data_IF_337034188043
#
_entry.id   IF_337034188043
#
_cell.length_a   1.000
_cell.length_b   1.000
_cell.length_c   1.000
_cell.angle_alpha   90.00
_cell.angle_beta   90.00
_cell.angle_gamma   90.00
#
_symmetry.space_group_name_H-M   'P 1'
#
loop_
_entity.id
_entity.type
_entity.pdbx_description
1 polymer ?
#
# COMPACT_ATOMS: atom_id res chain seq x y z
N UNK A 1 -2.79 7.30 -22.91
CA UNK A 1 -3.59 6.36 -22.25
C UNK A 1 -3.32 4.98 -20.87
N UNK A 2 -2.39 5.40 -19.83
CA UNK A 2 -1.91 4.68 -18.72
C UNK A 2 -1.60 5.08 -17.46
N UNK A 3 -2.56 5.96 -16.64
CA UNK A 3 -2.45 5.97 -15.47
C UNK A 3 -4.15 5.83 -14.92
N UNK A 4 -5.22 5.52 -15.60
CA UNK A 4 -6.83 5.50 -15.23
C UNK A 4 -6.81 3.46 -14.37
N UNK A 5 -5.48 2.95 -14.14
CA UNK A 5 -5.87 1.74 -13.44
C UNK A 5 -4.84 1.41 -12.69
N UNK A 6 -4.15 2.63 -11.96
CA UNK A 6 -3.72 2.48 -10.92
C UNK A 6 -4.18 3.31 -9.63
N UNK A 7 -4.39 2.88 -9.28
CA UNK A 7 -4.88 3.01 -7.37
C UNK A 7 -3.60 3.82 -6.77
N UNK A 8 -3.90 4.85 -6.46
CA UNK A 8 -2.57 5.72 -5.44
C UNK A 8 -2.59 5.15 -4.57
N UNK A 9 -0.87 4.83 -3.92
CA UNK A 9 -0.80 4.20 -2.73
C UNK A 9 -1.68 4.95 -1.78
N UNK A 10 -1.65 6.22 -1.38
CA UNK A 10 -2.26 6.87 -0.31
C UNK A 10 -3.83 6.21 -0.16
N UNK A 11 -4.84 5.87 -1.18
CA UNK A 11 -6.20 5.60 -1.09
C UNK A 11 -6.09 4.09 -1.11
N UNK A 12 -4.86 2.72 -1.28
CA UNK A 12 -5.17 1.88 -1.03
C UNK A 12 -4.38 1.47 0.89
N UNK A 13 -3.74 2.53 1.14
CA UNK A 13 -3.02 2.65 2.70
C UNK A 13 -4.60 3.32 3.40
N UNK A 14 -5.43 4.16 2.91
CA UNK A 14 -6.55 4.60 3.81
C UNK A 14 -7.59 3.58 3.83
N UNK A 15 -7.90 2.85 2.45
CA UNK A 15 -8.81 1.76 2.38
C UNK A 15 -8.52 0.66 3.70
N UNK A 16 -6.73 0.06 3.60
CA UNK A 16 -6.80 -0.55 4.68
C UNK A 16 -7.09 0.00 5.83
N UNK A 17 -7.21 1.21 6.38
CA UNK A 17 -7.34 2.01 7.81
C UNK A 17 -8.79 2.20 8.01
N UNK A 18 -9.21 1.99 6.46
CA UNK A 18 -10.95 1.93 7.07
C UNK A 18 -11.62 0.79 7.35
N UNK A 19 -11.09 -0.17 7.32
CA UNK A 19 -11.27 -2.10 7.66
C UNK A 19 -10.18 -2.25 8.62
N UNK A 20 -9.65 -1.58 8.97
CA UNK A 20 -8.46 -2.27 9.72
C UNK A 20 -7.86 -0.94 10.61
N UNK A 21 -8.28 -0.15 11.48
CA UNK A 21 -7.92 0.94 11.87
C UNK A 21 -7.03 0.49 13.08
N UNK A 22 -6.36 -0.76 13.21
CA UNK A 22 -5.38 -0.96 14.21
C UNK A 22 -4.48 -1.81 13.44
N UNK A 23 -3.20 -2.36 13.76
CA UNK A 23 -2.20 -2.97 13.56
C UNK A 23 -2.34 -4.01 12.42
N UNK A 24 -2.34 -4.20 11.30
CA UNK A 24 -2.46 -5.71 10.40
C UNK A 24 -1.38 -6.56 10.43
N UNK A 25 -1.78 -7.94 10.89
CA UNK A 25 -0.99 -8.85 11.45
C UNK A 25 -1.44 -9.59 9.99
N UNK A 26 -0.17 -9.68 9.20
CA UNK A 26 -0.59 -10.50 7.61
C UNK A 26 0.44 -11.33 7.31
N UNK A 27 0.35 -13.01 6.98
CA UNK A 27 1.79 -13.61 7.23
C UNK A 27 2.85 -13.19 5.80
N UNK A 28 3.57 -12.48 6.14
CA UNK A 28 4.32 -11.60 4.79
C UNK A 28 5.00 -13.04 4.08
N UNK A 29 5.42 -14.20 5.14
CA UNK A 29 5.78 -15.37 4.36
C UNK A 29 4.98 -16.14 3.44
N UNK A 30 3.48 -15.98 3.47
CA UNK A 30 2.34 -16.76 2.89
C UNK A 30 1.66 -15.60 1.57
N UNK A 31 2.39 -16.08 -0.06
CA UNK A 31 1.85 -15.17 -0.65
C UNK A 31 0.19 -15.33 -0.90
N UNK A 32 -0.48 -16.16 -0.50
CA UNK A 32 -1.71 -16.68 -0.41
C UNK A 32 -2.76 -15.56 0.56
N UNK A 33 -1.67 -15.73 1.85
CA UNK A 33 -2.17 -14.69 3.01
C UNK A 33 -2.20 -13.01 2.53
N UNK A 34 -0.91 -12.95 1.54
CA UNK A 34 -0.68 -11.29 1.34
C UNK A 34 -1.77 -10.73 -0.04
N UNK A 35 -2.18 -11.96 -0.97
CA UNK A 35 -2.99 -11.50 -2.31
C UNK A 35 -4.76 -11.61 -1.20
N UNK A 36 -4.79 -11.88 -0.60
CA UNK A 36 -5.72 -12.42 -0.12
C UNK A 36 -6.72 -11.20 0.78
N UNK A 37 -5.56 -10.81 1.24
CA UNK A 37 -5.54 -9.48 2.13
C UNK A 37 -5.52 -7.90 1.14
N UNK A 38 -4.98 -8.11 0.23
CA UNK A 38 -5.17 -7.01 -0.74
C UNK A 38 -6.51 -7.57 -1.44
N UNK A 39 -6.82 -8.16 -1.89
CA UNK A 39 -8.34 -8.95 -2.68
C UNK A 39 -9.21 -7.77 -1.52
N UNK A 40 -9.57 -8.26 -0.18
CA UNK A 40 -10.35 -7.42 0.93
C UNK A 40 -10.29 -5.56 1.31
N UNK A 41 -9.20 -5.38 0.79
CA UNK A 41 -8.88 -4.12 1.13
C UNK A 41 -8.83 -3.23 0.24
N UNK A 42 -8.25 -3.96 -0.97
CA UNK A 42 -8.02 -2.98 -2.23
C UNK A 42 -8.65 -3.54 -3.74
N UNK A 43 -9.74 -4.62 -3.97
CA UNK A 43 -10.05 -5.41 -4.87
C UNK A 43 -9.62 -5.01 -6.23
N UNK A 44 -9.68 -4.27 -6.39
CA UNK A 44 -9.62 -3.21 -7.81
C UNK A 44 -8.01 -3.32 -8.11
N UNK A 45 -6.88 -3.26 -7.43
CA UNK A 45 -5.52 -3.67 -7.50
C UNK A 45 -5.00 -4.38 -8.75
N UNK A 46 -3.86 -3.75 -9.23
CA UNK A 46 -3.57 -4.41 -10.63
C UNK A 46 -2.40 -5.65 -9.73
N UNK A 47 -3.47 -7.05 -10.19
CA UNK A 47 -2.22 -8.01 -9.61
C UNK A 47 -1.12 -8.00 -10.72
N UNK A 48 -0.93 -7.96 -12.35
CA UNK A 48 0.01 -8.06 -13.34
C UNK A 48 1.42 -7.18 -12.74
N UNK A 49 0.99 -6.08 -11.83
CA UNK A 49 1.76 -5.06 -11.46
C UNK A 49 2.13 -5.24 -10.17
N UNK A 50 1.68 -5.81 -9.16
CA UNK A 50 1.93 -5.44 -7.78
C UNK A 50 2.38 -7.35 -7.39
N UNK A 51 3.57 -7.32 -7.25
CA UNK A 51 4.61 -8.58 -6.58
C UNK A 51 4.07 -8.66 -5.39
N UNK A 52 4.42 -9.99 -5.09
CA UNK A 52 4.44 -10.10 -3.49
C UNK A 52 5.11 -9.19 -2.41
N UNK A 53 6.32 -8.95 -3.07
CA UNK A 53 7.11 -7.86 -2.57
C UNK A 53 6.61 -6.40 -2.27
N UNK A 54 5.51 -6.20 -3.38
CA UNK A 54 4.50 -4.68 -2.71
C UNK A 54 4.06 -4.87 -2.02
N UNK A 55 3.37 -5.95 -1.91
CA UNK A 55 2.33 -5.99 -0.76
C UNK A 55 2.94 -6.56 0.82
N UNK A 56 4.16 -7.04 0.61
CA UNK A 56 4.75 -6.82 1.71
C UNK A 56 5.23 -5.73 2.09
N UNK A 57 5.76 -5.09 1.69
CA UNK A 57 6.05 -3.82 1.86
C UNK A 57 4.63 -2.77 2.35
N UNK A 58 3.61 -2.64 1.79
CA UNK A 58 2.64 -1.90 2.28
C UNK A 58 2.31 -2.20 3.13
N UNK A 59 1.96 -3.63 3.54
CA UNK A 59 2.01 -4.10 5.14
C UNK A 59 2.47 -3.54 6.07
N UNK A 60 3.64 -3.45 5.61
CA UNK A 60 5.14 -3.11 6.55
C UNK A 60 4.64 -1.43 6.81
N UNK A 61 4.79 -0.77 5.53
CA UNK A 61 4.58 0.79 5.54
C UNK A 61 3.25 1.07 6.03
N UNK A 62 1.93 0.43 6.35
CA UNK A 62 0.86 0.61 6.84
C UNK A 62 1.00 0.26 8.53
N UNK A 63 1.71 -0.28 8.76
CA UNK A 63 1.67 -0.73 10.29
C UNK A 63 2.77 0.55 10.61
N UNK A 64 3.82 1.01 10.11
CA UNK A 64 4.70 1.83 10.23
C UNK A 64 4.36 3.34 10.38
N UNK A 65 3.30 3.94 9.44
CA UNK A 65 2.17 5.09 9.50
C UNK A 65 1.29 4.77 10.62
N UNK A 66 0.55 3.81 11.14
CA UNK A 66 -0.23 3.86 11.69
C UNK A 66 0.68 4.29 13.17
N UNK A 67 2.08 3.47 13.59
CA UNK A 67 3.17 3.77 14.84
C UNK A 67 3.35 5.29 14.79
N UNK A 68 3.74 5.64 13.52
CA UNK A 68 4.37 6.85 13.75
C UNK A 68 3.94 8.40 13.26
N UNK A 69 2.73 8.19 12.60
CA UNK A 69 2.39 8.95 11.79
C UNK A 69 0.66 8.63 11.18
N UNK A 70 0.04 8.18 11.96
CA UNK A 70 -1.37 7.46 12.23
C UNK A 70 -2.09 9.08 11.61
N UNK A 71 -2.11 10.08 11.85
CA UNK A 71 -2.78 11.37 11.01
C UNK A 71 -2.59 11.18 9.78
N UNK A 72 -1.52 11.13 8.88
CA UNK A 72 -1.47 10.51 7.47
C UNK A 72 -2.39 9.73 6.84
N UNK A 73 -3.56 8.61 7.80
CA UNK A 73 -4.11 7.74 7.60
C UNK A 73 -5.55 8.65 7.88
N UNK A 74 -5.49 9.61 7.77
CA UNK A 74 -7.23 10.29 8.39
C UNK A 74 -7.22 11.29 6.99
N UNK A 75 -8.78 11.15 6.56
CA UNK A 75 -8.88 11.94 5.34
C UNK A 75 -9.10 13.03 5.28
N UNK A 76 -8.16 14.09 5.76
CA UNK A 76 -7.92 15.04 6.18
C UNK A 76 -6.85 15.62 5.54
N UNK A 77 -7.55 16.73 3.95
CA UNK A 77 -6.37 16.97 3.36
C UNK A 77 -5.05 16.87 3.06
N UNK A 78 -4.50 15.69 2.67
CA UNK A 78 -3.42 15.58 2.32
C UNK A 78 -3.21 16.55 0.52
N UNK A 79 -2.26 17.20 0.70
CA UNK A 79 -1.91 18.15 -0.44
C UNK A 79 -0.97 17.09 -1.22
N UNK A 80 -1.31 16.64 -2.45
CA UNK A 80 -0.62 15.36 -3.58
C UNK A 80 0.16 16.50 -4.01
N UNK A 81 1.58 16.41 -3.48
CA UNK A 81 2.85 16.82 -4.26
C UNK A 81 3.98 16.29 -3.47
N UNK A 82 5.01 16.03 -4.27
CA UNK A 82 6.26 15.69 -4.21
C UNK A 82 6.16 14.46 -4.46
N UNK A 83 5.50 13.22 -5.62
CA UNK A 83 6.24 12.02 -5.75
C UNK A 83 7.47 12.30 -6.75
N UNK A 84 8.31 12.93 -6.47
CA UNK A 84 9.67 12.62 -7.47
C UNK A 84 10.58 12.28 -6.68
N UNK A 85 11.32 11.19 -6.86
CA UNK A 85 12.69 10.43 -7.00
C UNK A 85 13.42 9.41 -7.16
N UNK A 86 13.16 9.31 -8.36
CA UNK A 86 14.24 8.21 -8.80
C UNK A 86 14.64 6.73 -8.55
N UNK A 87 14.44 5.97 -9.43
CA UNK A 87 15.33 4.95 -10.10
C UNK A 87 16.55 3.98 -9.51
N UNK A 88 16.82 3.15 -9.64
CA UNK A 88 17.77 2.76 -10.54
C UNK A 88 18.95 2.46 -9.75
N UNK A 89 19.52 1.04 -9.00
CA UNK A 89 20.76 0.61 -9.11
C UNK A 89 20.98 -0.75 -8.85
N UNK A 90 20.67 -1.64 -10.02
CA UNK A 90 21.75 -1.84 -11.03
C UNK A 90 23.09 -2.66 -10.50
N UNK A 91 23.01 -4.05 -11.10
CA UNK A 91 23.79 -5.03 -10.33
C UNK A 91 25.52 -4.34 -11.60
N UNK A 92 26.36 -4.68 -10.44
CA UNK A 92 27.48 -5.07 -10.70
C UNK A 92 28.16 -6.27 -9.93
#
# INVERSE_FOLDING_TARGET
QGAEDSIPLIKALLSINSKYPETVHVDTKDAGALTRFMEEVVPEYDREKVYTSDMKKLVNWYNLLLLHCPEVLVEEEVPAEETEKSESSAAE
#
